data_IF_842703438537
#
_entry.id   IF_842703438537
#
_cell.length_a   1.000
_cell.length_b   1.000
_cell.length_c   1.000
_cell.angle_alpha   90.00
_cell.angle_beta   90.00
_cell.angle_gamma   90.00
#
_symmetry.space_group_name_H-M   'P 1'
#
loop_
_entity.id
_entity.type
_entity.pdbx_description
1 polymer ?
#
# COMPACT_ATOMS: atom_id res chain seq x y z
N UNK A 1 -6.25 21.10 -3.94
CA UNK A 1 -5.15 20.83 -3.73
C UNK A 1 -4.02 21.10 -4.60
N UNK A 2 -3.07 22.22 -4.64
CA UNK A 2 -2.26 22.84 -5.63
C UNK A 2 -0.89 21.95 -5.68
N UNK A 3 -0.35 20.99 -6.93
CA UNK A 3 0.83 20.39 -6.60
C UNK A 3 1.58 21.09 -7.36
N UNK A 4 2.43 22.21 -6.90
CA UNK A 4 3.67 22.73 -7.61
C UNK A 4 4.65 22.74 -7.16
N UNK A 5 5.67 22.31 -8.48
CA UNK A 5 7.75 22.41 -7.90
C UNK A 5 7.73 20.60 -7.34
N UNK A 6 7.21 19.91 -8.54
CA UNK A 6 7.66 18.34 -8.15
C UNK A 6 8.81 18.02 -9.26
N UNK A 7 8.72 18.62 -10.11
CA UNK A 7 9.54 18.42 -11.29
C UNK A 7 10.96 17.64 -10.85
N UNK A 8 11.53 18.53 -10.48
CA UNK A 8 12.87 17.69 -9.50
C UNK A 8 12.87 16.76 -8.85
N UNK A 9 11.65 16.73 -7.98
CA UNK A 9 11.33 15.16 -6.94
C UNK A 9 10.79 14.34 -8.15
N UNK A 10 10.38 14.10 -9.24
CA UNK A 10 10.15 13.62 -10.17
C UNK A 10 11.22 12.98 -11.01
N UNK A 11 11.78 13.81 -11.12
CA UNK A 11 13.21 13.58 -12.73
C UNK A 11 14.16 12.78 -11.19
N UNK A 12 14.10 12.92 -9.98
CA UNK A 12 15.35 11.85 -8.95
C UNK A 12 15.08 10.76 -9.17
N UNK A 13 13.35 10.86 -8.43
CA UNK A 13 12.92 9.89 -8.33
C UNK A 13 12.56 8.85 -9.49
N UNK A 14 12.87 9.49 -10.99
CA UNK A 14 12.93 9.03 -12.05
C UNK A 14 14.41 7.97 -12.03
N UNK A 15 15.71 8.51 -11.70
CA UNK A 15 17.16 8.04 -11.73
C UNK A 15 16.69 7.11 -10.52
N UNK A 16 16.05 7.01 -9.50
CA UNK A 16 15.85 5.57 -8.33
C UNK A 16 15.62 4.42 -9.02
N UNK A 17 14.46 4.96 -9.61
CA UNK A 17 13.39 3.74 -10.62
C UNK A 17 14.17 3.29 -11.01
N UNK A 18 15.07 4.06 -12.07
CA UNK A 18 15.72 3.35 -12.58
C UNK A 18 16.63 2.23 -12.87
N UNK A 19 17.31 2.27 -11.72
CA UNK A 19 18.67 1.44 -10.85
C UNK A 19 17.98 0.76 -10.18
N UNK A 20 15.96 0.64 -9.22
CA UNK A 20 15.88 0.04 -8.39
C UNK A 20 15.10 -1.04 -9.47
N UNK A 21 14.42 -0.60 -10.72
CA UNK A 21 14.10 -1.87 -11.67
C UNK A 21 15.74 -2.74 -12.28
N UNK A 22 16.52 -2.35 -12.50
CA UNK A 22 17.18 -2.81 -13.07
C UNK A 22 17.72 -3.96 -12.23
N UNK A 23 17.86 -3.73 -11.24
CA UNK A 23 18.24 -4.14 -9.76
C UNK A 23 17.51 -5.45 -9.60
N UNK A 24 15.93 -5.26 -9.64
CA UNK A 24 14.53 -5.90 -9.61
C UNK A 24 14.49 -6.96 -10.51
N UNK A 25 14.85 -6.75 -11.65
CA UNK A 25 14.97 -7.30 -13.10
C UNK A 25 15.66 -8.59 -12.84
N UNK A 26 17.14 -8.21 -12.48
CA UNK A 26 18.42 -8.83 -12.30
C UNK A 26 17.85 -10.31 -11.15
N UNK A 27 17.22 -9.94 -9.84
CA UNK A 27 16.38 -10.66 -9.12
C UNK A 27 15.81 -11.68 -9.35
N UNK A 28 14.69 -10.67 -9.70
CA UNK A 28 13.09 -11.72 -10.29
C UNK A 28 13.49 -12.75 -11.20
N UNK A 29 14.40 -12.58 -12.48
CA UNK A 29 14.87 -13.40 -13.69
C UNK A 29 15.57 -14.95 -12.66
N UNK A 30 16.33 -14.29 -12.43
CA UNK A 30 16.96 -15.83 -11.37
C UNK A 30 16.12 -16.62 -10.54
N UNK A 31 15.09 -16.33 -9.88
CA UNK A 31 14.38 -16.50 -9.53
C UNK A 31 12.75 -16.93 -9.32
N UNK A 32 12.33 -16.50 -10.37
CA UNK A 32 10.86 -16.92 -11.21
C UNK A 32 10.64 -17.40 -12.53
N UNK A 33 9.64 -18.03 -12.95
CA UNK A 33 9.66 -18.49 -14.45
C UNK A 33 9.16 -17.42 -15.27
N UNK A 34 9.77 -16.85 -16.46
CA UNK A 34 10.00 -15.80 -17.46
C UNK A 34 9.00 -14.97 -17.35
N UNK A 35 7.05 -15.54 -17.36
CA UNK A 35 6.12 -15.04 -17.67
C UNK A 35 5.42 -14.17 -16.36
N UNK A 36 5.54 -15.00 -14.88
CA UNK A 36 5.64 -14.50 -13.64
C UNK A 36 6.45 -13.14 -13.40
N UNK A 37 7.89 -12.92 -13.72
CA UNK A 37 8.57 -12.55 -13.44
C UNK A 37 8.62 -10.83 -14.74
N UNK A 38 8.27 -11.40 -15.97
CA UNK A 38 7.72 -10.04 -16.91
C UNK A 38 6.05 -9.31 -16.37
N UNK A 39 5.81 -9.93 -15.47
CA UNK A 39 4.26 -9.41 -15.00
C UNK A 39 4.56 -8.09 -13.72
N UNK A 40 5.42 -9.01 -12.92
CA UNK A 40 5.98 -8.00 -11.78
C UNK A 40 6.94 -7.24 -11.93
N UNK A 41 8.02 -7.24 -12.89
CA UNK A 41 8.44 -6.12 -13.28
C UNK A 41 7.80 -5.17 -13.94
N UNK A 42 6.57 -5.45 -14.93
CA UNK A 42 5.84 -4.46 -15.68
C UNK A 42 5.01 -3.19 -15.06
N UNK A 43 5.45 -2.24 -15.28
CA UNK A 43 5.01 -0.81 -14.39
C UNK A 43 4.81 -0.82 -12.86
N UNK A 44 3.77 0.37 -12.50
CA UNK A 44 3.77 0.78 -11.42
C UNK A 44 4.60 1.70 -10.62
N UNK A 45 4.09 2.44 -9.43
CA UNK A 45 4.35 3.38 -9.21
C UNK A 45 6.18 3.66 -8.57
N UNK A 46 5.69 2.10 -7.74
CA UNK A 46 7.41 1.85 -6.76
C UNK A 46 7.11 2.60 -5.54
N UNK A 47 6.33 3.24 -5.28
CA UNK A 47 6.17 4.34 -4.07
C UNK A 47 7.76 3.72 -2.87
N UNK A 48 6.85 2.34 -2.22
CA UNK A 48 7.21 1.75 -1.44
C UNK A 48 8.91 1.55 -1.65
N UNK A 49 9.54 1.33 -2.58
CA UNK A 49 10.98 0.87 -2.87
C UNK A 49 11.50 2.22 -2.72
N UNK A 50 10.97 3.06 -3.66
CA UNK A 50 11.78 4.95 -3.65
C UNK A 50 11.99 5.46 -2.79
N UNK A 51 10.21 5.04 -1.47
CA UNK A 51 10.66 5.66 0.17
C UNK A 51 11.32 4.64 0.53
N UNK A 52 11.83 3.70 0.63
CA UNK A 52 13.34 3.58 0.97
C UNK A 52 14.10 4.37 0.80
N UNK A 53 14.84 4.02 -0.81
CA UNK A 53 15.71 4.32 -1.31
C UNK A 53 16.13 6.13 -0.61
N UNK A 54 14.96 7.12 -1.11
CA UNK A 54 15.17 8.17 -0.91
C UNK A 54 15.41 8.67 1.04
N UNK A 55 14.69 7.58 1.56
CA UNK A 55 15.23 7.66 3.54
C UNK A 55 17.06 7.48 3.62
N UNK A 56 16.74 5.77 2.67
CA UNK A 56 18.43 5.44 2.62
C UNK A 56 19.30 7.11 2.48
N UNK A 57 19.07 7.11 1.12
CA UNK A 57 20.31 8.41 0.90
C UNK A 57 19.82 9.97 1.94
N UNK A 58 18.93 10.41 2.64
CA UNK A 58 18.50 11.28 3.49
C UNK A 58 19.33 11.36 4.69
N UNK A 59 19.47 9.80 4.90
CA UNK A 59 20.51 9.45 6.01
C UNK A 59 22.01 9.28 5.88
N UNK A 60 22.05 9.45 4.64
CA UNK A 60 23.60 9.44 4.11
C UNK A 60 24.38 8.34 3.71
N UNK A 61 23.20 7.10 3.88
CA UNK A 61 23.60 5.73 3.53
C UNK A 61 24.85 5.19 2.59
N UNK A 62 25.34 3.95 3.10
CA UNK A 62 26.49 3.58 1.90
C UNK A 62 26.48 2.50 1.50
N UNK A 63 25.81 1.47 1.80
CA UNK A 63 25.40 0.58 1.17
C UNK A 63 24.38 0.18 0.36
N UNK A 64 24.15 0.67 -0.60
CA UNK A 64 22.96 0.71 -1.74
C UNK A 64 22.70 -0.37 -2.62
N UNK A 65 23.41 -1.48 -2.71
CA UNK A 65 23.13 -2.66 -2.77
C UNK A 65 22.09 -3.45 -1.91
N UNK A 66 22.75 -3.23 -0.67
CA UNK A 66 21.99 -3.60 -0.20
C UNK A 66 20.27 -3.14 0.04
N UNK A 67 20.27 -1.93 0.33
CA UNK A 67 18.98 -1.06 0.27
C UNK A 67 18.43 -1.78 -1.13
N UNK A 68 18.72 -1.50 -2.24
CA UNK A 68 18.34 -2.25 -3.30
C UNK A 68 17.99 -3.74 -3.29
N UNK A 69 18.57 -4.31 -2.49
CA UNK A 69 17.73 -5.80 -1.96
C UNK A 69 16.94 -5.82 -1.47
N UNK A 70 16.93 -5.18 -0.23
CA UNK A 70 15.35 -4.83 0.67
C UNK A 70 14.23 -4.05 0.15
N UNK A 71 14.76 -3.37 -0.68
CA UNK A 71 13.48 -2.58 -1.45
C UNK A 71 12.91 -3.47 -2.64
N UNK A 72 13.62 -4.25 -3.06
CA UNK A 72 12.81 -5.47 -4.20
C UNK A 72 12.28 -6.60 -3.26
N UNK A 73 12.79 -6.67 -2.10
CA UNK A 73 11.77 -7.42 -1.36
C UNK A 73 10.13 -6.93 -0.73
N UNK A 74 10.46 -5.98 -0.62
CA UNK A 74 9.37 -4.98 -0.37
C UNK A 74 8.79 -5.25 -1.42
N UNK A 75 8.93 -4.47 -2.23
CA UNK A 75 8.02 -4.68 -4.05
C UNK A 75 7.52 -6.23 -4.23
N UNK A 76 7.80 -6.98 -4.02
CA UNK A 76 7.77 -8.53 -4.09
C UNK A 76 6.78 -9.14 -3.17
N UNK A 77 6.76 -8.66 -1.76
CA UNK A 77 5.98 -8.53 -1.13
C UNK A 77 4.72 -8.42 -1.31
N UNK A 78 4.90 -6.99 -2.23
CA UNK A 78 3.37 -6.06 -2.51
C UNK A 78 3.06 -6.90 -3.90
N UNK A 79 3.65 -7.24 -4.27
CA UNK A 79 3.31 -7.80 -5.59
C UNK A 79 2.46 -9.00 -4.95
N UNK A 80 2.72 -9.81 -4.36
CA UNK A 80 2.30 -11.00 -3.57
C UNK A 80 0.53 -10.40 -3.05
N UNK A 81 0.86 -9.31 -2.16
CA UNK A 81 -0.66 -8.63 -1.70
C UNK A 81 -1.16 -8.52 -3.06
N UNK A 82 -0.93 -8.27 -4.28
CA UNK A 82 -2.04 -7.61 -5.07
C UNK A 82 -2.63 -8.89 -5.68
N UNK A 83 -1.74 -9.84 -5.58
CA UNK A 83 -2.05 -11.13 -6.44
C UNK A 83 -3.09 -11.87 -5.52
N UNK A 84 -2.93 -11.92 -4.28
CA UNK A 84 -4.35 -12.01 -3.57
C UNK A 84 -5.50 -11.03 -3.68
N UNK A 85 -5.01 -9.78 -3.52
CA UNK A 85 -6.35 -9.23 -3.54
C UNK A 85 -7.16 -9.39 -4.78
N UNK A 86 -6.58 -9.07 -6.16
CA UNK A 86 -7.39 -9.44 -7.69
C UNK A 86 -7.88 -10.58 -7.01
N UNK A 87 -7.50 -11.99 -6.67
CA UNK A 87 -8.70 -12.64 -6.31
C UNK A 87 -9.78 -12.82 -5.58
N UNK A 88 -9.66 -12.09 -4.17
CA UNK A 88 -10.16 -11.49 -3.18
C UNK A 88 -11.19 -10.76 -3.76
N UNK A 89 -11.33 -9.86 -4.45
CA UNK A 89 -11.47 -8.95 -5.15
C UNK A 89 -12.33 -8.87 -6.68
N UNK A 90 -12.15 -10.18 -7.38
CA UNK A 90 -12.73 -10.68 -8.60
C UNK A 90 -12.08 -9.86 -9.39
N UNK A 91 -11.11 -9.25 -9.26
CA UNK A 91 -10.76 -8.11 -10.43
C UNK A 91 -10.06 -9.05 -11.76
N UNK A 92 -10.73 -8.64 -12.60
CA UNK A 92 -10.04 -9.29 -14.12
C UNK A 92 -9.30 -8.47 -14.95
N UNK A 93 -8.52 -7.22 -14.36
CA UNK A 93 -7.38 -6.18 -14.88
C UNK A 93 -6.76 -5.40 -13.88
N UNK A 94 -5.68 -5.34 -14.03
CA UNK A 94 -4.76 -4.54 -13.27
C UNK A 94 -3.45 -3.68 -14.24
N UNK A 95 -3.85 -2.51 -14.31
CA UNK A 95 -2.92 -1.38 -15.02
C UNK A 95 -2.85 -2.09 -16.33
N UNK A 96 -4.26 -1.90 -16.49
CA UNK A 96 -4.40 -2.00 -18.40
C UNK A 96 -4.06 -3.75 -19.02
N UNK A 97 -4.01 -4.12 -17.97
CA UNK A 97 -3.80 -5.91 -18.28
C UNK A 97 -4.55 -6.80 -17.36
N UNK A 98 -4.74 -8.00 -18.33
CA UNK A 98 -5.50 -9.08 -17.75
C UNK A 98 -4.60 -9.10 -16.14
N UNK A 99 -5.74 -9.91 -15.31
CA UNK A 99 -4.71 -9.96 -13.75
C UNK A 99 -4.28 -11.16 -13.69
N UNK A 100 -3.22 -11.66 -13.24
CA UNK A 100 -2.96 -13.15 -12.90
C UNK A 100 -3.43 -14.45 -13.10
N UNK A 101 -4.30 -14.01 -11.83
CA UNK A 101 -5.31 -15.05 -11.70
C UNK A 101 -5.99 -15.46 -12.99
N UNK A 102 -6.77 -14.65 -13.66
CA UNK A 102 -7.21 -14.79 -15.35
C UNK A 102 -6.00 -15.21 -16.15
N UNK A 103 -4.97 -14.98 -16.22
CA UNK A 103 -4.12 -15.45 -17.49
C UNK A 103 -3.50 -17.08 -16.84
N UNK A 104 -3.71 -17.30 -15.63
CA UNK A 104 -3.14 -18.70 -15.44
C UNK A 104 -3.85 -19.48 -14.40
N UNK A 105 -5.15 -19.03 -14.34
CA UNK A 105 -5.80 -19.58 -13.21
C UNK A 105 -5.60 -19.53 -11.49
N UNK A 106 -6.37 -19.37 -10.81
CA UNK A 106 -6.92 -19.05 -9.51
C UNK A 106 -5.87 -20.24 -8.60
N UNK A 107 -5.71 -21.30 -9.03
CA UNK A 107 -5.06 -22.08 -8.16
C UNK A 107 -3.47 -21.78 -7.83
N UNK A 108 -3.22 -21.82 -9.30
CA UNK A 108 -1.64 -21.03 -9.78
C UNK A 108 -1.31 -20.20 -8.91
N UNK A 109 -2.40 -18.83 -9.61
CA UNK A 109 -2.04 -17.40 -9.19
C UNK A 109 -2.11 -17.67 -7.71
N UNK A 110 -2.49 -18.12 -6.91
CA UNK A 110 -3.04 -18.26 -5.57
C UNK A 110 -1.27 -18.95 -4.72
N UNK A 111 -0.77 -19.99 -5.43
CA UNK A 111 0.82 -20.06 -4.56
C UNK A 111 1.45 -19.06 -5.22
N UNK A 112 1.48 -18.66 -6.77
CA UNK A 112 2.39 -18.06 -7.42
C UNK A 112 2.86 -16.73 -6.23
N UNK A 113 1.20 -16.29 -5.05
CA UNK A 113 1.24 -15.09 -4.27
C UNK A 113 2.54 -15.65 -2.98
N UNK A 114 2.16 -17.03 -2.71
CA UNK A 114 2.53 -17.55 -1.89
C UNK A 114 4.53 -17.82 -2.24
N UNK A 115 4.68 -17.68 -3.00
CA UNK A 115 6.25 -18.10 -3.72
C UNK A 115 7.15 -16.48 -3.87
N UNK A 116 6.07 -15.82 -4.13
CA UNK A 116 6.51 -14.10 -3.91
C UNK A 116 6.98 -13.63 -3.07
N UNK A 117 5.99 -13.66 -1.77
CA UNK A 117 6.16 -13.36 -0.18
C UNK A 117 7.59 -14.29 0.60
N UNK A 118 7.23 -15.72 -0.32
CA UNK A 118 8.35 -16.43 0.33
C UNK A 118 10.03 -15.76 -0.27
N UNK A 119 10.20 -15.72 -1.36
CA UNK A 119 11.07 -14.88 -1.83
C UNK A 119 11.70 -13.36 -1.06
N UNK A 120 10.21 -12.74 -1.00
CA UNK A 120 11.03 -11.43 -0.30
C UNK A 120 11.24 -11.79 1.30
N UNK A 121 10.85 -12.97 1.70
CA UNK A 121 11.26 -13.13 3.16
C UNK A 121 13.10 -13.69 3.03
N UNK A 122 13.12 -14.63 2.16
CA UNK A 122 14.80 -14.95 1.86
C UNK A 122 15.64 -14.06 1.75
N UNK A 123 14.89 -13.16 1.21
CA UNK A 123 16.17 -11.72 0.62
C UNK A 123 15.95 -11.17 2.01
N UNK A 124 15.07 -10.38 2.64
CA UNK A 124 14.97 -9.75 4.04
C UNK A 124 15.60 -10.95 5.07
N UNK A 125 15.94 -11.71 4.83
CA UNK A 125 16.53 -12.78 5.95
C UNK A 125 18.42 -12.99 5.81
N UNK A 126 18.52 -12.73 4.19
CA UNK A 126 20.12 -12.45 3.56
C UNK A 126 20.26 -11.43 4.45
N UNK A 127 19.87 -9.89 4.28
CA UNK A 127 20.09 -8.89 4.05
C UNK A 127 20.49 -8.55 5.95
N UNK A 128 19.63 -9.22 7.16
CA UNK A 128 20.35 -9.16 8.45
C UNK A 128 18.52 -9.61 9.48
N UNK A 129 18.93 -10.13 10.54
CA UNK A 129 17.60 -10.58 11.15
C UNK A 129 17.22 -9.10 11.74
N UNK A 130 17.24 -8.04 11.49
CA UNK A 130 16.36 -7.17 12.11
C UNK A 130 15.62 -6.71 10.94
N UNK A 131 16.10 -6.61 9.72
CA UNK A 131 15.24 -6.44 8.53
C UNK A 131 13.98 -7.50 8.17
N UNK A 132 14.44 -9.06 8.52
CA UNK A 132 13.20 -9.92 8.57
C UNK A 132 12.31 -9.83 9.52
N UNK A 133 12.65 -9.40 10.63
CA UNK A 133 11.44 -8.87 11.59
C UNK A 133 10.84 -7.81 11.48
N UNK A 134 11.49 -6.49 11.00
CA UNK A 134 10.66 -5.26 10.32
C UNK A 134 9.85 -6.06 9.20
N UNK A 135 10.01 -6.67 8.35
CA UNK A 135 9.02 -7.71 7.50
C UNK A 135 8.42 -8.15 7.67
N UNK A 136 7.98 -9.25 8.12
CA UNK A 136 7.23 -9.96 9.13
C UNK A 136 6.40 -9.26 10.03
N UNK A 137 7.02 -8.55 10.99
CA UNK A 137 5.72 -7.80 11.68
C UNK A 137 5.05 -6.56 10.46
N UNK A 138 5.57 -6.44 9.21
CA UNK A 138 4.72 -5.52 8.74
C UNK A 138 4.01 -6.50 7.66
N UNK A 139 4.06 -7.42 7.28
CA UNK A 139 3.17 -8.23 6.78
C UNK A 139 2.40 -9.05 7.64
N UNK A 140 2.42 -9.44 9.07
CA UNK A 140 1.33 -10.06 9.72
C UNK A 140 0.31 -8.55 9.62
N UNK A 141 1.08 -7.53 10.34
CA UNK A 141 -0.02 -6.50 10.38
C UNK A 141 -1.18 -6.21 8.98
N UNK A 142 -0.34 -6.23 7.80
CA UNK A 142 -1.12 -6.24 6.45
C UNK A 142 -2.26 -6.97 6.15
N UNK A 143 -2.07 -8.51 6.62
CA UNK A 143 -2.51 -9.69 6.56
C UNK A 143 -3.72 -9.60 7.55
N UNK A 144 -3.32 -8.96 8.44
CA UNK A 144 -4.72 -8.74 9.63
C UNK A 144 -5.78 -7.40 9.29
N UNK A 145 -4.68 -7.08 8.66
CA UNK A 145 -5.77 -5.88 7.93
C UNK A 145 -6.61 -6.00 6.84
N UNK A 146 -6.26 -6.91 6.42
CA UNK A 146 -6.93 -7.09 5.03
C UNK A 146 -8.22 -8.47 6.05
N UNK A 147 -7.77 -9.24 6.89
CA UNK A 147 -8.78 -9.81 7.27
C UNK A 147 -10.01 -9.05 8.44
N UNK A 148 -9.37 -8.08 8.64
CA UNK A 148 -10.21 -7.32 9.39
C UNK A 148 -11.38 -6.71 8.55
N UNK A 149 -11.20 -6.11 7.15
CA UNK A 149 -11.52 -5.67 6.14
C UNK A 149 -12.82 -6.96 5.84
N UNK A 150 -12.52 -8.29 5.43
CA UNK A 150 -12.86 -9.29 5.34
C UNK A 150 -14.09 -9.96 6.41
N UNK A 151 -13.67 -9.48 7.63
CA UNK A 151 -14.79 -10.16 8.83
C UNK A 151 -15.92 -8.95 9.00
N UNK A 152 -15.79 -7.77 8.53
CA UNK A 152 -16.93 -6.33 8.84
C UNK A 152 -17.94 -6.87 7.91
N UNK A 153 -19.07 -6.83 8.75
CA UNK A 153 -20.13 -6.88 8.12
C UNK A 153 -20.96 -5.67 7.89
N UNK A 154 -20.58 -4.79 8.48
CA UNK A 154 -21.02 -3.48 8.58
C UNK A 154 -20.28 -2.51 7.29
N UNK A 155 -20.71 -0.93 7.43
CA UNK A 155 -19.65 -0.14 6.93
C UNK A 155 -18.80 0.74 7.49
N UNK A 156 -17.73 0.01 7.65
CA UNK A 156 -17.09 0.75 8.96
C UNK A 156 -17.29 2.69 9.26
N UNK A 157 -17.47 2.69 10.58
CA UNK A 157 -17.00 4.15 10.47
C UNK A 157 -16.05 4.82 10.68
N UNK A 158 -15.46 6.43 10.39
CA UNK A 158 -14.52 6.48 10.07
C UNK A 158 -12.93 6.22 11.19
N UNK A 159 -12.81 5.73 12.12
CA UNK A 159 -12.14 5.29 13.54
C UNK A 159 -11.93 4.11 12.68
N UNK A 160 -12.42 3.25 12.38
CA UNK A 160 -12.56 1.55 11.86
C UNK A 160 -11.96 2.04 10.71
N UNK A 161 -12.50 2.59 9.81
CA UNK A 161 -11.83 2.20 8.40
C UNK A 161 -10.54 3.44 8.38
N UNK A 162 -9.77 4.23 9.10
CA UNK A 162 -8.61 4.95 9.09
C UNK A 162 -7.77 3.73 9.72
N UNK A 163 -7.88 3.01 10.68
CA UNK A 163 -7.40 1.39 11.20
C UNK A 163 -7.18 0.42 10.14
N UNK A 164 -7.98 -0.08 9.74
CA UNK A 164 -7.91 -1.02 8.19
C UNK A 164 -6.51 -0.26 7.53
N UNK A 165 -6.61 1.25 6.96
CA UNK A 165 -5.73 1.42 5.80
C UNK A 165 -4.48 1.49 6.67
N UNK A 166 -4.28 1.59 7.51
CA UNK A 166 -3.40 1.76 8.58
C UNK A 166 -2.38 0.26 8.60
N UNK A 167 -3.33 -0.35 8.93
CA UNK A 167 -2.82 -1.75 9.14
C UNK A 167 -2.80 -2.37 7.59
N UNK A 168 -3.59 -2.29 6.59
CA UNK A 168 -3.47 -3.02 5.33
C UNK A 168 -2.10 -2.36 4.58
N UNK A 169 -2.32 -0.99 4.11
CA UNK A 169 -1.65 -0.22 3.51
C UNK A 169 -0.38 0.13 4.32
N UNK A 170 -0.44 0.73 5.26
CA UNK A 170 0.34 2.39 5.67
C UNK A 170 1.59 1.23 6.30
N UNK A 171 1.56 -0.27 6.84
CA UNK A 171 2.51 -1.05 7.41
C UNK A 171 3.59 -1.26 6.68
N UNK A 172 3.43 -1.70 5.27
CA UNK A 172 4.11 -1.71 4.37
C UNK A 172 5.53 -0.20 3.87
N UNK A 173 4.81 0.78 4.20
CA UNK A 173 5.38 1.92 4.12
C UNK A 173 6.04 2.55 5.17
N UNK A 174 5.70 2.14 6.94
CA UNK A 174 6.22 1.98 7.72
C UNK A 174 7.35 1.26 7.43
N UNK A 175 7.46 -0.02 6.97
CA UNK A 175 8.54 -0.76 6.97
C UNK A 175 9.61 -0.19 5.96
N UNK A 176 9.40 0.42 4.87
CA UNK A 176 10.02 0.71 4.10
C UNK A 176 10.83 1.98 4.72
N UNK A 177 10.43 3.00 5.01
CA UNK A 177 11.05 3.94 5.91
C UNK A 177 11.75 3.50 6.82
N UNK A 178 11.07 2.71 7.66
CA UNK A 178 12.29 1.89 8.62
C UNK A 178 13.48 1.34 8.45
N UNK A 179 13.11 0.37 7.14
CA UNK A 179 14.04 -0.60 6.70
C UNK A 179 15.54 0.62 5.76
N UNK A 180 15.22 1.68 5.12
CA UNK A 180 15.83 2.86 4.80
C UNK A 180 16.52 3.26 5.97
N UNK A 181 16.64 3.79 6.72
CA UNK A 181 16.93 4.41 8.06
C UNK A 181 17.97 3.31 8.94
N UNK A 182 17.42 2.09 8.86
CA UNK A 182 18.11 0.92 9.74
C UNK A 182 19.83 0.78 8.90
N UNK A 183 19.26 0.76 7.52
CA UNK A 183 20.39 0.43 6.62
C UNK A 183 21.58 1.30 6.42
N UNK A 184 20.83 2.39 6.82
CA UNK A 184 22.03 3.78 6.50
C UNK A 184 23.01 3.68 8.11
N UNK A 185 22.32 3.07 8.64
CA UNK A 185 22.74 3.20 9.79
C UNK A 185 22.42 4.32 10.76
N UNK A 186 21.08 4.71 11.06
CA UNK A 186 20.40 5.62 11.86
C UNK A 186 20.22 4.85 13.25
N UNK A 187 20.23 6.40 13.96
CA UNK A 187 20.09 5.78 15.47
C UNK A 187 18.39 5.28 16.21
N UNK A 188 18.29 4.50 16.93
CA UNK A 188 16.82 4.20 16.85
C UNK A 188 15.98 4.77 17.27
N UNK A 189 15.97 6.28 17.98
CA UNK A 189 15.03 7.59 18.16
C UNK A 189 14.65 7.51 16.65
N UNK A 190 15.79 8.16 15.38
CA UNK A 190 15.27 8.75 14.16
C UNK A 190 14.64 7.49 13.36
N UNK A 191 14.89 5.89 13.66
CA UNK A 191 14.58 5.01 13.04
C UNK A 191 12.78 5.39 13.26
N UNK A 192 12.39 5.60 14.67
CA UNK A 192 11.00 5.07 15.18
C UNK A 192 10.23 6.82 14.66
N UNK A 193 10.86 7.54 14.62
CA UNK A 193 10.45 9.02 13.78
C UNK A 193 10.37 8.93 11.95
N UNK A 194 10.87 8.08 11.31
CA UNK A 194 10.98 7.99 10.23
C UNK A 194 9.93 6.71 9.63
N UNK A 195 9.85 5.54 10.63
CA UNK A 195 8.62 5.04 10.41
C UNK A 195 7.26 5.41 10.62
N UNK A 196 7.52 6.75 11.19
CA UNK A 196 6.12 7.37 12.03
C UNK A 196 5.78 8.27 10.77
N UNK A 197 6.59 8.96 9.89
CA UNK A 197 6.61 9.52 8.68
C UNK A 197 6.21 8.65 7.68
N UNK A 198 6.55 7.78 7.25
CA UNK A 198 6.13 5.94 6.49
C UNK A 198 4.65 5.80 6.76
N UNK A 199 4.60 6.06 7.88
CA UNK A 199 3.03 5.41 7.88
C UNK A 199 1.67 6.93 7.39
N UNK A 200 2.41 8.07 7.83
CA UNK A 200 1.70 9.10 7.42
C UNK A 200 1.60 9.21 6.00
N UNK A 201 2.92 8.91 5.11
CA UNK A 201 3.06 8.78 3.76
C UNK A 201 1.79 7.62 2.85
N UNK A 202 2.58 6.25 3.97
CA UNK A 202 0.95 4.83 3.65
C UNK A 202 -0.53 5.55 3.61
N UNK A 203 -0.85 6.02 4.54
CA UNK A 203 -2.24 6.85 4.92
C UNK A 203 -2.67 7.58 3.96
N UNK A 204 -1.66 9.01 3.88
CA UNK A 204 -2.36 10.14 2.75
C UNK A 204 -2.44 9.09 1.47
N UNK A 205 -1.56 8.41 0.90
CA UNK A 205 -1.46 7.58 -0.50
C UNK A 205 -2.50 7.00 -0.69
N UNK A 206 -3.19 5.68 0.08
CA UNK A 206 -4.56 5.13 0.22
C UNK A 206 -5.73 5.76 0.70
N UNK A 207 -5.76 7.08 1.27
CA UNK A 207 -7.07 8.14 1.33
C UNK A 207 -7.07 8.18 -0.31
N UNK A 208 -5.98 9.11 -0.85
CA UNK A 208 -6.13 9.17 -2.24
C UNK A 208 -6.61 8.21 -3.31
N UNK A 209 -5.67 7.18 -3.12
CA UNK A 209 -6.46 5.96 -3.60
C UNK A 209 -8.00 5.66 -4.06
N UNK A 210 -8.73 5.91 -2.47
CA UNK A 210 -9.94 5.67 -2.61
C UNK A 210 -11.14 6.96 -2.84
N UNK A 211 -10.35 8.01 -2.70
CA UNK A 211 -10.74 9.31 -3.47
C UNK A 211 -10.89 9.05 -4.91
N UNK A 212 -9.92 8.86 -5.69
CA UNK A 212 -9.89 8.04 -7.21
C UNK A 212 -10.83 7.20 -7.79
N UNK A 213 -11.25 6.16 -7.02
CA UNK A 213 -12.06 5.24 -7.04
C UNK A 213 -13.50 5.77 -7.00
N UNK A 214 -13.94 7.12 -6.10
CA UNK A 214 -15.33 7.31 -5.56
C UNK A 214 -15.63 8.09 -6.89
N UNK A 215 -14.51 9.15 -6.97
CA UNK A 215 -14.63 10.33 -8.51
C UNK A 215 -14.99 9.39 -9.53
N UNK A 216 -14.45 8.47 -10.30
CA UNK A 216 -14.68 7.52 -11.45
C UNK A 216 -15.96 6.55 -11.00
N UNK A 217 -16.60 7.01 -10.20
CA UNK A 217 -17.86 6.38 -10.25
C UNK A 217 -17.65 4.43 -9.84
N UNK A 218 -16.20 4.19 -10.45
CA UNK A 218 -15.85 2.71 -9.21
C UNK A 218 -16.02 2.47 -8.48
N UNK A 219 -17.90 2.44 -7.59
CA UNK A 219 -18.53 2.43 -6.27
C UNK A 219 -17.35 1.68 -5.57
N UNK A 220 -16.75 2.48 -5.07
CA UNK A 220 -15.38 2.03 -3.74
C UNK A 220 -15.16 2.58 -2.78
N UNK A 221 -15.55 2.07 -1.49
CA UNK A 221 -15.04 2.13 -0.35
C UNK A 221 -14.43 1.18 -0.12
N UNK A 222 -14.01 0.42 -1.26
CA UNK A 222 -14.12 -0.92 -1.83
C UNK A 222 -15.85 -1.41 -2.37
N UNK A 223 -16.32 -2.03 -3.30
CA UNK A 223 -17.51 -1.68 -3.44
C UNK A 223 -18.83 -1.99 -2.36
N UNK A 224 -18.68 -1.69 -1.22
CA UNK A 224 -19.31 -2.54 0.22
C UNK A 224 -18.33 -3.86 0.69
N UNK A 225 -17.28 -3.34 1.61
CA UNK A 225 -16.88 -4.55 2.20
C UNK A 225 -17.44 -5.80 2.06
N UNK A 226 -18.56 -5.79 1.71
CA UNK A 226 -19.59 -7.24 1.67
C UNK A 226 -20.79 -7.30 1.15
N UNK A 227 -20.71 -6.39 0.10
CA UNK A 227 -21.99 -6.87 -0.91
C UNK A 227 -22.36 -7.93 -1.73
N UNK A 228 -21.09 -9.01 -1.85
CA UNK A 228 -21.51 -10.42 -2.34
C UNK A 228 -22.61 -11.13 -1.38
N UNK A 229 -21.54 -11.09 0.06
CA UNK A 229 -22.23 -11.88 1.08
C UNK A 229 -23.68 -10.74 1.32
N UNK A 230 -24.11 -9.46 1.81
CA UNK A 230 -25.41 -8.76 1.46
C UNK A 230 -26.45 -9.32 0.76
N UNK A 231 -26.19 -9.48 -0.46
CA UNK A 231 -27.30 -9.72 -1.48
C UNK A 231 -28.56 -11.15 -0.66
N UNK A 232 -27.51 -11.71 -0.93
CA UNK A 232 -28.22 -13.51 -0.41
C UNK A 232 -28.24 -13.79 0.83
N UNK A 233 -27.67 -12.79 2.07
CA UNK A 233 -27.80 -12.93 3.70
C UNK A 233 -28.99 -11.88 3.88
N UNK A 234 -29.05 -10.52 3.09
CA UNK A 234 -30.50 -9.54 2.90
C UNK A 234 -31.25 -10.89 2.50
N UNK A 235 -31.58 -11.09 1.20
CA UNK A 235 -32.61 -11.61 0.67
C UNK A 235 -33.13 -13.29 1.80
N UNK A 236 -32.27 -13.56 2.11
CA UNK A 236 -32.74 -14.97 3.41
C UNK A 236 -33.05 -14.17 4.65
N UNK A 237 -32.49 -12.81 5.36
CA UNK A 237 -33.09 -12.24 6.31
C UNK A 237 -34.69 -11.95 6.01
N UNK A 238 -34.26 -11.22 4.65
CA UNK A 238 -36.08 -11.08 4.03
C UNK A 238 -37.11 -12.06 4.01
N UNK A 239 -36.56 -13.06 3.62
CA UNK A 239 -37.15 -14.46 3.07
C UNK A 239 -37.56 -15.08 4.72
N UNK A 240 -36.65 -15.12 5.73
CA UNK A 240 -37.20 -15.34 6.99
C UNK A 240 -37.30 -14.71 8.09
N UNK A 241 -37.56 -13.68 7.90
CA UNK A 241 -38.58 -12.32 8.24
C UNK A 241 -40.15 -12.71 8.13
N UNK A 242 -40.18 -12.94 6.73
CA UNK A 242 -41.38 -12.87 6.05
C UNK A 242 -42.09 -14.35 6.43
N UNK A 243 -41.30 -15.41 6.55
CA UNK A 243 -41.48 -16.64 6.63
C UNK A 243 -41.86 -17.08 8.38
N UNK A 244 -41.08 -16.01 9.30
CA UNK A 244 -42.16 -16.04 10.96
C UNK A 244 -42.11 -14.94 11.20
N UNK A 245 -43.12 -14.13 10.46
CA UNK A 245 -44.11 -12.67 10.55
C UNK A 245 -43.22 -11.94 11.43
N UNK A 246 -41.93 -11.88 11.53
CA UNK A 246 -41.13 -10.90 12.50
C UNK A 246 -40.84 -9.48 11.14
N UNK A 247 -41.10 -8.06 12.24
CA UNK A 247 -40.62 -6.91 11.66
C UNK A 247 -39.55 -7.17 11.28
N UNK A 248 -39.49 -6.33 9.63
CA UNK A 248 -38.82 -6.64 8.65
C UNK A 248 -37.55 -5.29 9.23
N UNK A 249 -36.54 -5.64 9.01
CA UNK A 249 -35.06 -4.87 9.90
C UNK A 249 -34.75 -3.11 9.26
N UNK A 250 -35.62 -2.57 9.29
CA UNK A 250 -35.90 -1.08 8.57
C UNK A 250 -34.99 -0.15 9.02
N UNK A 251 -34.45 -0.37 10.32
CA UNK A 251 -33.28 0.61 11.05
C UNK A 251 -31.81 0.79 10.39
N UNK A 252 -31.86 -0.37 9.05
CA UNK A 252 -30.37 -0.12 8.38
C UNK A 252 -30.83 1.44 7.33
N UNK A 253 -31.34 1.53 7.50
CA UNK A 253 -31.69 2.55 5.98
C UNK A 253 -31.57 4.11 6.65
N UNK A 254 -30.98 4.48 7.76
CA UNK A 254 -31.28 5.82 8.53
C UNK A 254 -29.80 5.95 9.42
N UNK A 255 -28.59 5.18 8.57
CA UNK A 255 -26.81 5.96 9.09
C UNK A 255 -27.05 7.46 8.65
N UNK A 256 -26.21 8.22 9.55
CA UNK A 256 -25.90 9.33 8.96
C UNK A 256 -25.31 8.63 7.87
N UNK A 257 -25.49 9.85 6.72
CA UNK A 257 -24.48 9.63 5.45
C UNK A 257 -23.04 10.43 5.57
N UNK A 258 -22.32 9.80 5.89
CA UNK A 258 -20.87 10.47 5.77
C UNK A 258 -20.85 11.09 4.28
N UNK A 259 -20.37 12.28 4.60
CA UNK A 259 -19.33 12.90 3.71
C UNK A 259 -18.00 12.57 3.45
N UNK A 260 -17.78 11.10 2.66
CA UNK A 260 -16.92 10.31 2.39
C UNK A 260 -16.09 11.31 1.54
N UNK A 261 -16.20 11.93 0.79
CA UNK A 261 -15.18 13.30 -0.28
C UNK A 261 -14.82 13.81 1.03
N UNK A 262 -15.33 14.84 2.19
CA UNK A 262 -14.67 16.14 2.95
C UNK A 262 -13.81 14.92 3.55
N UNK A 263 -14.28 14.09 3.84
CA UNK A 263 -13.50 13.25 5.47
C UNK A 263 -12.00 12.63 4.39
N UNK A 264 -11.94 12.09 3.10
CA UNK A 264 -10.89 11.75 2.28
C UNK A 264 -9.94 12.79 2.72
N UNK A 265 -10.47 13.70 1.91
CA UNK A 265 -9.21 15.08 1.44
C UNK A 265 -9.23 15.53 3.17
N UNK A 266 -9.96 15.84 4.10
CA UNK A 266 -9.30 16.49 5.35
C UNK A 266 -8.10 15.56 5.82
N UNK A 267 -8.20 14.42 5.76
CA UNK A 267 -7.63 13.40 6.25
C UNK A 267 -6.02 13.14 5.86
N UNK A 268 -6.19 13.24 3.77
CA UNK A 268 -5.11 13.45 3.34
C UNK A 268 -4.54 14.53 3.46
N UNK A 269 -5.04 15.72 3.75
CA UNK A 269 -4.04 17.66 3.73
C UNK A 269 -3.26 16.97 5.27
N UNK A 270 -3.93 16.25 6.12
CA UNK A 270 -3.23 16.13 7.54
C UNK A 270 -2.69 15.45 8.08
N UNK A 271 -2.76 14.07 6.97
CA UNK A 271 -1.61 13.25 7.04
C UNK A 271 -0.24 13.50 6.34
N UNK A 272 0.03 14.64 5.06
CA UNK A 272 0.54 15.33 4.39
C UNK A 272 1.62 16.45 5.45
N UNK A 273 0.43 17.12 6.01
CA UNK A 273 0.81 17.97 7.11
C UNK A 273 2.00 17.46 8.41
N UNK A 274 1.52 15.99 9.05
CA UNK A 274 1.95 15.60 9.72
C UNK A 274 3.31 15.05 9.62
N UNK A 275 3.49 14.27 8.15
CA UNK A 275 4.18 14.21 7.60
C UNK A 275 5.65 14.76 7.26
N UNK A 276 5.42 16.00 6.70
CA UNK A 276 6.09 17.50 6.40
C UNK A 276 6.96 17.82 7.87
N UNK A 277 6.26 17.98 9.49
CA UNK A 277 6.57 18.09 10.39
C UNK A 277 8.11 17.49 10.70
N UNK A 278 7.22 15.85 11.03
CA UNK A 278 8.07 14.94 11.25
C UNK A 278 9.41 15.16 10.46
N UNK A 279 9.85 15.14 8.81
CA UNK A 279 10.81 15.45 8.44
C UNK A 279 11.43 16.88 8.72
N UNK A 280 10.97 17.91 8.59
CA UNK A 280 11.33 19.25 8.71
C UNK A 280 11.88 19.07 10.54
N UNK A 281 12.01 18.35 11.60
CA UNK A 281 12.72 18.13 12.62
C UNK A 281 13.63 17.47 12.57
N UNK A 282 13.54 16.57 11.64
CA UNK A 282 15.01 15.67 10.94
C UNK A 282 16.32 16.16 10.68
N UNK A 283 17.71 15.75 11.45
CA UNK A 283 18.91 15.92 10.83
C UNK A 283 18.90 15.27 9.85
N UNK A 284 19.03 15.71 8.24
CA UNK A 284 19.13 14.68 7.10
C UNK A 284 19.99 15.20 5.77
N UNK A 285 20.37 14.87 5.23
CA UNK A 285 21.27 15.94 4.29
C UNK A 285 20.32 15.72 3.08
N UNK A 286 21.29 17.04 2.40
CA UNK A 286 20.30 17.75 1.30
C UNK A 286 21.10 17.03 -0.12
N UNK A 287 19.85 16.86 -1.01
CA UNK A 287 18.28 17.51 -1.26
C UNK A 287 17.49 16.52 -0.66
N UNK A 288 17.80 15.30 -0.32
CA UNK A 288 17.43 14.15 -0.15
C UNK A 288 15.49 14.55 1.03
N UNK A 289 16.64 15.76 1.64
CA UNK A 289 15.32 16.36 3.36
C UNK A 289 14.30 17.02 2.43
N UNK A 290 14.60 17.71 1.44
CA UNK A 290 13.67 18.65 0.74
C UNK A 290 12.72 17.59 0.04
N UNK A 291 12.82 16.83 -0.70
CA UNK A 291 12.62 15.57 -1.27
C UNK A 291 12.03 14.65 -0.55
N UNK A 292 12.25 14.24 0.70
CA UNK A 292 10.97 13.70 1.91
C UNK A 292 9.82 14.52 1.93
N UNK A 293 9.91 15.75 2.65
CA UNK A 293 9.22 16.68 2.63
C UNK A 293 7.95 16.72 1.69
N UNK A 294 8.33 16.57 0.02
CA UNK A 294 7.44 16.88 -1.09
C UNK A 294 7.12 15.10 -1.27
N UNK A 295 7.89 14.26 -0.75
CA UNK A 295 7.06 12.73 -1.54
C UNK A 295 5.92 12.60 -0.93
N UNK A 296 5.14 13.22 0.16
CA UNK A 296 3.56 12.73 0.92
C UNK A 296 2.61 13.02 -0.17
N UNK A 297 3.10 14.54 -1.47
CA UNK A 297 2.82 15.48 -2.02
C UNK A 297 2.52 14.78 -3.59
N UNK A 298 4.09 14.11 -4.18
CA UNK A 298 3.97 13.13 -5.01
C UNK A 298 3.18 11.78 -4.99
N UNK A 299 2.94 11.35 -3.87
CA UNK A 299 2.52 10.04 -4.25
C UNK A 299 0.42 10.57 -3.89
N UNK A 300 0.16 11.41 -3.15
CA UNK A 300 -1.32 11.88 -3.63
C UNK A 300 -1.41 12.29 -5.20
N UNK A 301 -0.48 13.03 -5.88
CA UNK A 301 -0.29 13.81 -7.33
C UNK A 301 -0.12 12.68 -7.92
N UNK A 302 0.67 11.28 -7.87
CA UNK A 302 1.14 10.38 -8.56
C UNK A 302 -0.42 9.62 -8.81
N UNK A 303 -1.50 9.38 -7.58
CA UNK A 303 -2.67 8.85 -7.91
C UNK A 303 -3.67 9.49 -8.13
N UNK A 304 -3.65 10.91 -8.19
CA UNK A 304 -4.94 12.08 -8.89
C UNK A 304 -4.25 11.86 -10.58
N UNK A 305 -3.07 11.81 -10.51
CA UNK A 305 -2.96 11.43 -12.50
C UNK A 305 -3.43 10.58 -13.10
N UNK A 306 -3.67 9.45 -12.70
CA UNK A 306 -4.16 8.30 -13.16
C UNK A 306 -6.17 8.42 -13.23
N UNK A 307 -6.22 9.65 -12.56
CA UNK A 307 -7.86 10.00 -12.52
C UNK A 307 -8.33 10.44 -13.89
N UNK A 308 -7.58 11.09 -14.57
CA UNK A 308 -7.47 11.91 -15.63
C UNK A 308 -7.92 13.72 -15.41
#
# INVERSE_FOLDING_TARGET
MVFEGLEELEEYLGKLRRAFNLHMYKKVRSNLDSGIADNIISGGKRLRPLLLLLVFKAFNGKDFEKALDVASALELAHNASLTHDDIIDVDFERRGKPTLWRQIGIGRALIEGHRLINLAFQIALSEGLEIAKIFLEAWDRASNGVLKELMHRELPGKTLYLRIIKEKTASLFEAAAECGALIAGASPELIKQVKKYGEKVGIAYQLADDYVDIIKGRFSIRSHLVFYNRFEEKIRQIMLAVKLKAPLPLRSLLAPRIDWKKFLVEEIVKNISEAKKIVKDLDLVEPEKTYLKRFPEYCVYSMLREAG
#
